data_IF_614386906439
#
_entry.id   IF_614386906439
#
_cell.length_a   1.000
_cell.length_b   1.000
_cell.length_c   1.000
_cell.angle_alpha   90.00
_cell.angle_beta   90.00
_cell.angle_gamma   90.00
#
_symmetry.space_group_name_H-M   'P 1'
#
loop_
_entity.id
_entity.type
_entity.pdbx_description
1 polymer ?
#
# COMPACT_ATOMS: atom_id res chain seq x y z
N UNK A 1 -7.54 -4.85 16.68
CA UNK A 1 -7.03 -4.99 15.03
C UNK A 1 -7.88 -3.66 14.19
N UNK A 2 -7.10 -3.36 13.35
CA UNK A 2 -7.59 -2.55 12.34
C UNK A 2 -8.38 -2.94 10.80
N UNK A 3 -7.69 -3.77 10.37
CA UNK A 3 -8.36 -4.46 9.13
C UNK A 3 -8.19 -6.11 9.80
N UNK A 4 -9.25 -6.38 9.12
CA UNK A 4 -9.75 -8.09 9.14
C UNK A 4 -10.15 -8.38 7.78
N UNK A 5 -9.15 -9.53 7.33
CA UNK A 5 -9.93 -10.45 6.42
C UNK A 5 -10.83 -12.33 7.06
N UNK A 6 -11.68 -12.28 6.70
CA UNK A 6 -12.17 -13.85 6.78
C UNK A 6 -12.40 -14.66 5.48
N UNK A 7 -11.69 -15.49 5.25
CA UNK A 7 -12.08 -16.51 4.37
C UNK A 7 -12.52 -15.71 3.07
N UNK A 8 -11.56 -14.70 2.97
CA UNK A 8 -12.10 -13.87 1.64
C UNK A 8 -11.41 -14.64 0.17
N UNK A 9 -12.58 -15.12 -0.66
CA UNK A 9 -12.78 -15.24 -2.05
C UNK A 9 -12.31 -13.91 -2.94
N UNK A 10 -12.25 -13.94 -4.35
CA UNK A 10 -11.96 -12.99 -5.37
C UNK A 10 -11.78 -14.01 -6.60
N UNK A 11 -12.78 -13.22 -7.13
CA UNK A 11 -12.38 -13.86 -8.76
C UNK A 11 -12.66 -12.54 -10.09
N UNK A 12 -12.47 -13.54 -11.10
CA UNK A 12 -12.38 -12.91 -12.46
C UNK A 12 -13.07 -13.28 -13.41
N UNK A 13 -14.14 -13.49 -13.19
CA UNK A 13 -15.58 -13.82 -13.92
C UNK A 13 -15.66 -15.61 -13.18
N UNK A 14 -14.95 -15.98 -14.29
CA UNK A 14 -14.86 -17.82 -13.34
C UNK A 14 -13.59 -17.98 -13.16
N UNK A 15 -12.55 -17.44 -13.30
CA UNK A 15 -11.03 -17.36 -12.72
C UNK A 15 -10.94 -16.83 -11.49
N UNK A 16 -11.00 -17.84 -10.47
CA UNK A 16 -10.67 -17.68 -8.93
C UNK A 16 -9.36 -17.05 -8.48
N UNK A 17 -9.14 -16.12 -8.47
CA UNK A 17 -7.72 -14.92 -7.65
C UNK A 17 -7.50 -15.14 -6.54
N UNK A 18 -8.46 -15.43 -5.41
CA UNK A 18 -8.25 -15.38 -4.27
C UNK A 18 -8.96 -16.45 -3.39
N UNK A 19 -8.51 -17.39 -2.36
CA UNK A 19 -8.97 -18.77 -2.55
C UNK A 19 -9.02 -18.86 -0.59
N UNK A 20 -9.80 -17.53 0.32
CA UNK A 20 -10.22 -18.03 1.58
C UNK A 20 -9.10 -17.72 1.97
N UNK A 21 -8.55 -16.12 1.61
CA UNK A 21 -7.60 -15.51 2.70
C UNK A 21 -8.38 -15.29 3.67
N UNK A 22 -7.12 -15.03 5.00
CA UNK A 22 -7.71 -14.61 5.89
C UNK A 22 -6.44 -14.34 6.79
N UNK A 23 -6.43 -12.99 7.01
CA UNK A 23 -5.33 -12.35 7.86
C UNK A 23 -5.48 -11.25 8.89
N UNK A 24 -4.81 -10.46 9.24
CA UNK A 24 -5.15 -9.12 9.93
C UNK A 24 -4.25 -8.32 10.00
N UNK A 25 -4.83 -6.83 10.37
CA UNK A 25 -3.33 -5.59 10.57
C UNK A 25 -3.81 -4.60 11.71
N UNK A 26 -3.10 -4.91 12.76
CA UNK A 26 -3.57 -4.07 14.08
C UNK A 26 -2.78 -2.76 13.36
N UNK A 27 -3.37 -1.81 14.55
CA UNK A 27 -3.50 -0.30 14.21
C UNK A 27 -1.88 0.32 14.49
N UNK A 28 -1.18 1.06 14.01
CA UNK A 28 0.49 1.10 13.63
C UNK A 28 0.77 0.22 13.08
N UNK A 29 0.81 -0.80 12.74
CA UNK A 29 2.01 -1.30 12.31
C UNK A 29 2.06 -1.52 11.12
N UNK A 30 3.11 -1.85 10.42
CA UNK A 30 3.79 -2.05 9.24
C UNK A 30 3.66 -3.56 9.15
N UNK A 31 2.71 -3.62 7.76
CA UNK A 31 2.42 -5.57 7.87
C UNK A 31 3.19 -5.89 6.38
N UNK A 32 3.67 -6.54 5.92
CA UNK A 32 4.32 -7.22 4.53
C UNK A 32 2.94 -8.32 3.74
N UNK A 33 3.21 -8.41 2.63
CA UNK A 33 2.71 -9.58 2.03
C UNK A 33 3.17 -9.73 0.83
N UNK A 34 4.19 -10.89 1.08
CA UNK A 34 5.00 -11.71 0.31
C UNK A 34 4.61 -12.60 -0.89
N UNK A 35 5.06 -12.82 -2.13
CA UNK A 35 4.79 -13.99 -3.10
C UNK A 35 4.96 -12.98 -4.59
N UNK A 36 5.37 -14.44 -5.07
CA UNK A 36 5.34 -14.56 -6.79
C UNK A 36 4.63 -13.40 -7.23
N UNK A 37 4.87 -13.30 -8.93
CA UNK A 37 4.04 -12.87 -9.87
C UNK A 37 2.93 -13.50 -9.64
N UNK A 38 1.90 -13.15 -9.89
CA UNK A 38 0.43 -14.09 -9.73
C UNK A 38 0.12 -14.83 -8.89
N UNK A 39 0.33 -14.46 -7.64
CA UNK A 39 0.11 -15.22 -6.24
C UNK A 39 -0.90 -14.80 -5.66
N UNK A 40 -1.56 -13.12 -6.15
CA UNK A 40 -2.58 -12.51 -6.05
C UNK A 40 -2.86 -11.58 -5.09
N UNK A 41 -1.37 -11.16 -5.22
CA UNK A 41 -0.99 -9.70 -4.06
C UNK A 41 -1.81 -8.64 -4.62
N UNK A 42 -2.02 -7.90 -5.90
CA UNK A 42 -2.57 -6.76 -6.45
C UNK A 42 -4.32 -6.87 -6.09
N UNK A 43 -4.59 -8.36 -6.59
CA UNK A 43 -5.93 -8.82 -6.44
C UNK A 43 -6.74 -8.66 -4.80
N UNK A 44 -5.75 -9.31 -3.85
CA UNK A 44 -6.07 -8.53 -2.49
C UNK A 44 -6.48 -6.99 -1.92
N UNK A 45 -5.31 -6.61 -2.87
CA UNK A 45 -5.43 -4.87 -2.15
C UNK A 45 -6.50 -4.11 -3.01
N UNK A 46 -6.54 -4.45 -4.48
CA UNK A 46 -7.88 -4.31 -4.97
C UNK A 46 -9.39 -5.16 -4.33
N UNK A 47 -9.36 -5.96 -3.33
CA UNK A 47 -10.51 -6.15 -2.95
C UNK A 47 -10.44 -5.74 -1.87
N UNK A 48 -9.82 -5.01 -0.73
CA UNK A 48 -9.63 -4.17 -0.01
C UNK A 48 -10.21 -2.91 -0.07
N UNK A 49 -9.53 -2.67 -1.22
CA UNK A 49 -9.94 -1.14 -1.53
C UNK A 49 -11.10 -1.07 -2.33
N UNK A 50 -11.81 -2.17 -2.76
CA UNK A 50 -13.67 -2.18 -3.09
C UNK A 50 -13.68 -1.71 -4.79
N UNK A 51 -12.64 -2.11 -5.34
CA UNK A 51 -12.09 -2.26 -6.42
C UNK A 51 -12.63 -3.45 -7.34
N UNK A 52 -12.99 -4.59 -6.48
CA UNK A 52 -12.83 -5.79 -6.69
C UNK A 52 -13.93 -5.89 -5.46
N UNK A 53 -14.77 -7.22 -5.61
CA UNK A 53 -15.60 -7.49 -5.11
C UNK A 53 -15.19 -9.00 -3.95
N UNK A 54 -15.32 -9.12 -2.48
CA UNK A 54 -15.11 -10.23 -2.41
C UNK A 54 -16.42 -11.43 -1.79
N UNK A 55 -16.52 -12.36 -2.29
CA UNK A 55 -17.37 -13.07 -2.42
C UNK A 55 -17.07 -14.57 -2.69
N UNK A 56 -17.35 -16.08 -1.88
CA UNK A 56 -17.68 -15.35 -0.24
C UNK A 56 -16.20 -14.61 0.87
N UNK A 57 -16.81 -14.12 1.71
CA UNK A 57 -15.66 -13.97 3.19
C UNK A 57 -16.45 -11.98 3.33
N UNK A 58 -15.14 -12.19 4.50
CA UNK A 58 -15.81 -10.99 5.44
C UNK A 58 -14.27 -9.94 5.18
N UNK A 59 -14.65 -8.66 5.53
CA UNK A 59 -13.70 -7.65 5.69
C UNK A 59 -14.39 -6.96 6.62
N UNK A 60 -13.42 -6.56 7.43
CA UNK A 60 -13.47 -5.33 8.20
C UNK A 60 -12.64 -4.32 8.24
N UNK A 61 -12.81 -3.02 8.48
CA UNK A 61 -12.09 -1.86 9.31
C UNK A 61 -12.41 -0.85 10.02
N UNK A 62 -11.99 -1.16 10.91
CA UNK A 62 -12.44 -0.80 12.07
C UNK A 62 -13.23 -1.29 12.72
N UNK A 63 -13.64 -2.37 12.19
CA UNK A 63 -15.02 -2.74 13.45
C UNK A 63 -16.12 -2.84 12.43
N UNK A 64 -15.55 -1.86 11.37
CA UNK A 64 -16.72 -1.95 10.27
C UNK A 64 -16.36 -2.46 9.33
N UNK A 65 -17.63 -3.57 8.42
CA UNK A 65 -18.13 -4.57 7.09
C UNK A 65 -17.77 -3.89 6.52
N UNK A 66 -16.94 -4.02 5.48
CA UNK A 66 -16.32 -3.18 3.71
C UNK A 66 -16.99 -3.91 3.33
N UNK A 67 -16.77 -4.67 2.85
CA UNK A 67 -16.52 -6.00 1.50
C UNK A 67 -17.33 -5.55 0.54
N UNK A 68 -18.67 -5.12 0.96
CA UNK A 68 -19.97 -4.99 0.42
C UNK A 68 -19.58 -2.90 -0.27
N UNK A 69 -18.71 -2.30 0.18
CA UNK A 69 -18.50 -1.09 -0.25
C UNK A 69 -17.99 -0.54 -1.36
N UNK A 70 -18.26 1.03 -1.97
CA UNK A 70 -17.80 1.16 -3.16
C UNK A 70 -16.43 1.55 -2.63
N UNK A 71 -15.53 2.21 -3.70
CA UNK A 71 -13.83 2.44 -3.40
C UNK A 71 -14.51 3.65 -2.58
N UNK A 72 -15.04 4.48 -2.99
CA UNK A 72 -15.07 6.12 -2.58
C UNK A 72 -15.73 6.11 -1.19
N UNK A 73 -16.56 4.99 -0.64
CA UNK A 73 -16.57 4.99 0.53
C UNK A 73 -15.60 4.43 1.64
N UNK A 74 -14.98 3.60 0.96
CA UNK A 74 -13.82 3.27 1.59
C UNK A 74 -12.75 3.98 1.73
N UNK A 75 -12.36 4.72 0.92
CA UNK A 75 -11.20 6.01 1.25
C UNK A 75 -12.02 6.79 2.15
N UNK A 76 -13.05 7.55 2.45
CA UNK A 76 -13.70 8.28 3.17
C UNK A 76 -13.49 7.57 4.67
N UNK A 77 -13.60 6.36 4.24
CA UNK A 77 -13.58 5.12 6.08
C UNK A 77 -11.90 5.56 6.29
N UNK A 78 -10.47 6.06 5.83
CA UNK A 78 -9.41 6.01 5.90
C UNK A 78 -8.77 5.10 5.19
N UNK A 79 -9.44 4.48 4.43
CA UNK A 79 -7.51 3.39 3.53
C UNK A 79 -7.46 4.29 2.63
N UNK A 80 -6.55 4.10 2.06
CA UNK A 80 -5.68 4.88 0.66
C UNK A 80 -4.55 3.65 0.02
N UNK A 81 -5.05 3.74 -1.26
CA UNK A 81 -3.99 3.25 -2.25
C UNK A 81 -3.25 3.79 -3.34
N UNK A 82 -1.52 3.42 -2.88
CA UNK A 82 -1.01 3.75 -4.01
C UNK A 82 -0.55 2.52 -5.03
N UNK A 83 -0.99 2.04 -5.95
CA UNK A 83 -1.55 1.27 -7.04
C UNK A 83 -0.37 0.89 -7.24
N UNK A 84 0.42 -0.15 -7.98
CA UNK A 84 1.46 -0.61 -8.99
C UNK A 84 1.06 0.47 -10.37
N UNK A 85 2.06 1.07 -11.05
CA UNK A 85 2.28 1.27 -11.90
C UNK A 85 2.50 3.23 -11.83
N UNK A 86 2.56 3.68 -10.63
CA UNK A 86 2.12 4.96 -10.37
C UNK A 86 1.22 5.70 -10.38
N UNK A 87 0.35 5.44 -11.32
CA UNK A 87 -0.94 5.82 -11.98
C UNK A 87 -1.43 7.28 -11.78
N UNK A 88 -0.15 8.05 -12.10
CA UNK A 88 -0.18 9.40 -12.18
C UNK A 88 -1.18 10.27 -12.93
N UNK A 89 -1.50 11.37 -13.05
CA UNK A 89 -1.90 12.61 -13.91
C UNK A 89 -0.60 13.25 -14.81
N UNK A 90 -0.22 12.95 -15.45
CA UNK A 90 1.10 13.04 -16.20
C UNK A 90 0.89 14.82 -16.82
N UNK A 91 -0.02 15.24 -17.54
CA UNK A 91 -0.43 16.31 -17.37
C UNK A 91 -0.16 17.83 -16.30
N UNK A 92 -0.77 16.79 -15.08
CA UNK A 92 -0.63 17.78 -14.49
C UNK A 92 0.35 17.94 -13.25
N UNK A 93 1.28 19.47 -12.90
CA UNK A 93 1.99 19.36 -12.32
C UNK A 93 1.85 18.42 -10.81
N UNK A 94 3.07 18.35 -10.01
CA UNK A 94 3.39 17.49 -9.23
C UNK A 94 2.34 18.23 -7.77
N UNK A 95 2.18 19.59 -7.13
CA UNK A 95 1.02 20.26 -6.75
C UNK A 95 -0.49 19.73 -7.53
N UNK A 96 -0.94 19.79 -8.16
CA UNK A 96 -1.92 19.26 -8.27
C UNK A 96 -2.50 18.01 -8.27
N UNK A 97 -1.38 17.41 -8.66
CA UNK A 97 -1.34 15.59 -8.27
C UNK A 97 -1.89 15.50 -7.07
N UNK A 98 -0.84 15.95 -5.84
CA UNK A 98 -1.20 16.30 -4.71
C UNK A 98 -2.23 16.45 -4.05
N UNK A 99 -2.72 17.68 -4.70
CA UNK A 99 -4.00 17.96 -3.99
C UNK A 99 -5.18 16.88 -3.97
N UNK A 100 -5.64 16.44 -5.38
CA UNK A 100 -6.31 15.60 -6.08
C UNK A 100 -6.07 14.11 -4.72
N UNK A 101 -5.21 13.96 -4.01
CA UNK A 101 -5.28 12.92 -3.09
C UNK A 101 -5.99 13.26 -2.27
N UNK A 102 -5.56 14.75 -1.94
CA UNK A 102 -6.79 15.30 -0.59
C UNK A 102 -8.16 14.88 -0.98
N UNK A 103 -8.87 14.93 -2.03
CA UNK A 103 -10.29 15.67 -2.57
C UNK A 103 -11.46 14.83 -1.80
N UNK A 104 -10.97 13.69 -0.59
CA UNK A 104 -12.10 13.21 0.61
C UNK A 104 -12.04 14.37 1.13
N UNK A 105 -11.23 15.43 1.79
CA UNK A 105 -11.47 16.05 2.97
C UNK A 105 -10.98 17.44 2.20
N UNK A 106 -11.42 17.91 0.86
CA UNK A 106 -11.47 19.25 0.26
C UNK A 106 -12.27 20.34 1.48
N UNK A 107 -12.94 20.05 2.28
CA UNK A 107 -13.90 20.98 3.03
C UNK A 107 -12.87 21.61 4.44
N UNK A 108 -11.73 20.43 4.69
CA UNK A 108 -11.20 20.76 5.46
C UNK A 108 -9.21 21.43 4.83
N UNK A 109 -8.96 22.84 4.51
CA UNK A 109 -8.67 23.45 4.01
C UNK A 109 -6.88 23.52 4.35
N UNK A 110 -7.35 23.59 5.86
CA UNK A 110 -6.41 23.52 7.14
C UNK A 110 -5.54 22.83 7.10
N UNK A 111 -6.34 21.15 7.43
CA UNK A 111 -6.12 20.08 7.45
C UNK A 111 -4.95 19.52 6.13
N UNK A 112 -5.47 20.04 4.82
CA UNK A 112 -4.77 19.69 3.47
C UNK A 112 -3.50 20.01 3.41
N UNK A 113 -3.06 21.61 3.83
CA UNK A 113 -2.20 22.40 4.07
C UNK A 113 -1.24 21.74 4.81
N UNK A 114 -1.65 21.40 5.79
CA UNK A 114 -0.50 20.76 6.88
C UNK A 114 -0.44 19.58 6.45
N UNK A 115 -0.90 18.52 5.65
CA UNK A 115 -0.40 17.22 4.91
C UNK A 115 0.43 17.63 3.94
N UNK A 116 -0.08 19.13 2.95
CA UNK A 116 0.81 18.72 1.93
C UNK A 116 1.89 19.49 2.62
N UNK A 117 2.71 20.52 3.88
CA UNK A 117 3.41 20.24 4.11
C UNK A 117 4.64 19.12 4.69
N UNK A 118 3.86 18.44 5.06
CA UNK A 118 4.05 16.73 5.39
C UNK A 118 5.07 16.45 4.60
N UNK A 119 4.28 16.03 3.42
CA UNK A 119 4.44 15.46 2.35
C UNK A 119 6.02 16.06 1.74
N UNK A 120 5.87 17.30 1.99
CA UNK A 120 7.14 18.27 1.35
C UNK A 120 8.24 17.82 2.27
N UNK A 121 8.06 17.73 3.74
CA UNK A 121 9.55 16.98 4.29
C UNK A 121 9.19 15.37 4.45
N UNK A 122 8.92 14.64 3.83
CA UNK A 122 8.77 13.40 3.44
C UNK A 122 9.45 13.39 2.28
N UNK A 123 9.60 14.00 1.34
CA UNK A 123 9.92 14.40 0.07
C UNK A 123 10.59 15.36 -0.88
N UNK A 124 11.08 15.86 -0.08
CA UNK A 124 11.53 17.67 -0.22
C UNK A 124 11.98 17.99 -1.59
N UNK A 125 12.15 17.26 -2.51
CA UNK A 125 12.09 16.85 -3.92
C UNK A 125 10.77 17.10 -4.84
N UNK A 126 9.64 17.22 -4.06
CA UNK A 126 8.55 17.33 -4.51
C UNK A 126 7.88 18.75 -4.12
N UNK A 127 8.53 19.94 -3.40
CA UNK A 127 8.32 20.61 -3.02
C UNK A 127 8.78 21.36 -4.00
N UNK A 128 10.79 21.12 -4.14
CA UNK A 128 11.66 21.69 -5.11
C UNK A 128 10.93 22.07 -6.50
N UNK A 129 9.90 20.66 -7.17
CA UNK A 129 9.43 20.80 -8.27
C UNK A 129 7.85 20.74 -8.04
N UNK A 130 7.33 21.29 -7.69
CA UNK A 130 6.11 21.55 -7.55
C UNK A 130 4.87 21.80 -8.18
N UNK A 131 5.72 22.94 -9.45
CA UNK A 131 5.29 23.35 -10.54
C UNK A 131 5.10 22.40 -11.70
N UNK A 132 6.31 21.61 -11.88
CA UNK A 132 6.61 20.89 -12.53
C UNK A 132 5.97 19.87 -13.30
N UNK A 133 5.28 19.25 -14.65
CA UNK A 133 4.79 18.14 -14.62
C UNK A 133 5.12 16.92 -14.39
N UNK A 134 3.70 16.27 -13.67
CA UNK A 134 4.30 14.99 -13.27
C UNK A 134 4.86 14.30 -14.36
N UNK A 135 4.54 14.17 -15.29
CA UNK A 135 4.74 13.31 -16.92
C UNK A 135 6.54 13.58 -17.41
N UNK A 136 7.26 14.58 -16.69
CA UNK A 136 8.44 14.58 -16.76
C UNK A 136 9.37 14.42 -15.91
N UNK A 137 8.82 13.69 -14.44
CA UNK A 137 9.54 13.38 -13.40
C UNK A 137 10.43 12.39 -13.53
N UNK A 138 11.69 11.83 -12.84
CA UNK A 138 12.21 10.67 -12.93
C UNK A 138 11.51 9.77 -12.48
N UNK A 139 11.52 8.03 -12.66
CA UNK A 139 10.52 7.08 -12.00
C UNK A 139 10.24 7.14 -10.78
N UNK A 140 11.43 7.64 -9.77
CA UNK A 140 11.76 7.54 -8.40
C UNK A 140 11.07 8.65 -8.04
N UNK A 141 11.33 9.39 -8.51
CA UNK A 141 10.33 11.26 -8.45
C UNK A 141 8.63 10.94 -8.62
N UNK A 142 8.61 10.43 -9.66
CA UNK A 142 7.10 9.79 -9.73
C UNK A 142 6.39 8.72 -8.77
N UNK A 143 7.59 7.75 -8.37
CA UNK A 143 6.84 6.98 -7.76
C UNK A 143 6.48 7.38 -5.72
N UNK A 144 7.36 9.07 -5.55
CA UNK A 144 7.58 9.66 -4.24
C UNK A 144 6.20 9.80 -4.29
N UNK A 145 5.97 10.76 -5.36
CA UNK A 145 4.82 11.58 -5.93
C UNK A 145 3.50 10.52 -6.16
N UNK A 146 2.99 9.49 -6.21
CA UNK A 146 2.43 8.32 -5.78
C UNK A 146 2.17 7.98 -4.83
N UNK A 147 2.81 7.54 -4.14
CA UNK A 147 3.05 7.58 -2.53
C UNK A 147 2.20 9.12 -2.05
N UNK A 148 3.45 10.03 -1.85
CA UNK A 148 2.48 11.31 -1.16
C UNK A 148 1.25 11.59 -1.68
N UNK A 149 0.71 11.79 -3.13
CA UNK A 149 -0.48 11.51 -3.45
C UNK A 149 -1.76 10.95 -2.86
N UNK A 150 -1.24 9.39 -2.22
CA UNK A 150 -2.25 8.33 -1.26
C UNK A 150 -1.78 9.13 -0.05
N UNK A 151 -0.77 9.44 0.79
CA UNK A 151 -0.85 10.03 2.20
C UNK A 151 -1.55 11.20 1.92
N UNK A 152 -1.75 12.01 1.12
CA UNK A 152 -3.02 13.60 1.42
C UNK A 152 -4.05 13.35 1.62
N UNK A 153 -4.76 12.19 1.98
CA UNK A 153 -6.08 11.40 2.36
C UNK A 153 -6.33 11.59 3.89
N UNK A 154 -5.19 11.45 4.36
CA UNK A 154 -4.71 11.45 5.95
C UNK A 154 -5.17 10.02 6.32
N UNK A 155 -4.69 9.08 5.39
CA UNK A 155 -5.25 7.48 5.99
C UNK A 155 -5.11 7.10 7.09
N UNK A 156 -5.95 6.01 7.80
CA UNK A 156 -5.53 5.26 8.64
C UNK A 156 -4.79 4.17 8.49
N UNK A 157 -4.76 3.75 7.29
CA UNK A 157 -4.38 2.67 6.51
C UNK A 157 -3.60 3.04 5.08
N UNK A 158 -2.29 2.70 4.67
CA UNK A 158 -2.50 2.66 3.52
C UNK A 158 -1.64 1.74 2.77
N UNK A 159 -2.28 1.43 1.79
CA UNK A 159 -1.82 0.12 1.25
C UNK A 159 -0.92 0.86 -0.32
N UNK A 160 0.05 -0.54 -0.35
CA UNK A 160 1.21 -0.01 -0.80
C UNK A 160 1.10 -1.30 -1.69
N UNK A 161 1.25 -1.20 -3.22
CA UNK A 161 1.54 -2.02 -4.05
C UNK A 161 2.76 -2.22 -5.09
N UNK A 162 3.95 -2.91 -4.90
CA UNK A 162 5.23 -2.78 -4.87
C UNK A 162 6.18 -1.98 -5.73
N UNK A 163 5.62 -1.17 -4.46
CA UNK A 163 6.10 0.73 -4.69
C UNK A 163 7.65 0.51 -5.04
N UNK A 164 8.45 -0.56 -4.92
CA UNK A 164 10.38 -0.20 -5.30
C UNK A 164 10.25 -1.09 -6.52
N UNK A 165 9.25 -1.60 -7.39
CA UNK A 165 9.76 -2.13 -8.63
C UNK A 165 10.02 -1.14 -9.67
N UNK A 166 11.07 -1.94 -10.25
CA UNK A 166 11.74 -1.07 -11.55
C UNK A 166 12.47 0.26 -10.96
N UNK A 167 12.91 0.40 -9.75
CA UNK A 167 13.64 1.21 -9.29
C UNK A 167 15.32 1.08 -8.77
N UNK A 168 15.82 2.52 -8.57
CA UNK A 168 17.55 1.97 -8.59
C UNK A 168 17.81 1.89 -6.98
N UNK A 169 18.62 0.67 -6.71
CA UNK A 169 19.38 0.88 -5.75
C UNK A 169 18.78 1.61 -4.38
N UNK A 170 19.45 3.02 -4.88
CA UNK A 170 19.39 4.00 -3.95
C UNK A 170 17.95 4.66 -3.66
N UNK A 171 17.17 4.82 -4.31
CA UNK A 171 15.92 4.79 -4.37
C UNK A 171 14.62 4.14 -3.86
N UNK A 172 15.40 3.04 -3.73
CA UNK A 172 14.40 2.06 -2.78
C UNK A 172 14.64 2.12 -1.68
N UNK A 173 16.05 2.62 -1.50
CA UNK A 173 16.52 2.32 0.50
C UNK A 173 15.76 3.56 0.72
N UNK A 174 15.81 4.50 0.39
CA UNK A 174 15.21 5.97 0.17
C UNK A 174 13.70 6.00 0.78
N UNK A 175 13.30 4.97 -0.18
CA UNK A 175 11.61 4.76 -0.42
C UNK A 175 10.74 3.67 1.10
N UNK A 176 11.78 3.19 1.19
CA UNK A 176 11.47 1.88 2.67
C UNK A 176 11.72 2.95 3.41
N UNK A 177 12.95 3.63 3.64
CA UNK A 177 12.76 4.93 4.94
C UNK A 177 11.78 5.73 5.01
N UNK A 178 11.04 6.30 3.79
CA UNK A 178 10.01 6.93 3.79
C UNK A 178 8.59 5.72 4.71
N UNK A 179 8.53 4.93 3.85
CA UNK A 179 7.34 4.14 4.42
C UNK A 179 7.38 3.54 5.82
N UNK A 180 8.82 3.58 6.41
CA UNK A 180 9.26 3.79 7.96
C UNK A 180 8.50 4.93 8.79
N UNK A 181 9.08 6.09 7.84
CA UNK A 181 8.76 7.67 8.53
C UNK A 181 7.30 7.81 8.53
N UNK A 182 6.44 7.65 7.59
CA UNK A 182 4.91 7.70 7.62
C UNK A 182 4.08 6.96 8.50
N UNK A 183 4.47 5.35 8.62
CA UNK A 183 4.31 4.61 9.94
C UNK A 183 4.76 5.21 11.39
N UNK A 184 5.47 6.29 11.35
CA UNK A 184 6.36 6.59 12.54
C UNK A 184 5.11 8.00 12.85
N UNK A 185 4.74 8.94 11.73
CA UNK A 185 3.35 9.50 11.70
C UNK A 185 2.11 8.79 12.02
N UNK A 186 2.00 7.57 12.58
CA UNK A 186 0.78 6.93 12.98
C UNK A 186 0.12 6.30 11.70
N UNK A 187 0.30 6.44 10.95
CA UNK A 187 -0.25 5.90 9.72
C UNK A 187 -0.19 3.98 9.69
N UNK A 188 -1.00 3.26 9.60
CA UNK A 188 -0.90 1.76 9.28
C UNK A 188 -0.43 1.70 8.04
N UNK A 189 0.58 0.49 7.52
CA UNK A 189 0.50 0.33 6.53
C UNK A 189 0.76 -1.36 6.34
N UNK A 190 0.06 -1.26 5.45
CA UNK A 190 0.09 -2.55 4.46
C UNK A 190 0.36 -2.88 3.05
N UNK A 191 1.97 -3.21 3.22
CA UNK A 191 2.55 -3.37 1.94
C UNK A 191 3.10 -4.79 1.37
N UNK A 192 2.74 -4.53 0.07
CA UNK A 192 2.82 -5.95 -1.08
C UNK A 192 4.37 -5.45 -1.73
N UNK A 193 4.80 -6.67 -1.69
CA UNK A 193 6.32 -6.57 -2.50
C UNK A 193 6.70 -8.04 -2.77
N UNK A 194 7.78 -8.03 -3.94
CA UNK A 194 8.46 -8.84 -4.62
C UNK A 194 9.90 -9.08 -3.68
N UNK A 195 10.33 -7.77 -2.87
CA UNK A 195 11.30 -7.78 -2.74
C UNK A 195 11.47 -7.96 -0.95
N UNK A 196 11.51 -9.48 -0.59
CA UNK A 196 11.56 -9.93 0.49
C UNK A 196 12.11 -9.16 1.42
N UNK A 197 13.45 -9.37 1.26
CA UNK A 197 14.32 -9.11 2.25
C UNK A 197 14.09 -7.48 2.81
N UNK A 198 13.96 -6.58 1.94
CA UNK A 198 13.99 -5.27 2.23
C UNK A 198 12.18 -5.03 2.87
N UNK A 199 11.22 -5.58 2.49
CA UNK A 199 10.18 -5.59 2.96
C UNK A 199 10.39 -5.85 4.82
N UNK A 200 10.48 -7.30 5.04
CA UNK A 200 10.63 -7.71 6.17
C UNK A 200 11.55 -6.98 7.33
N UNK A 201 12.48 -6.64 6.38
CA UNK A 201 13.57 -5.75 7.55
C UNK A 201 12.52 -4.50 8.09
N UNK A 202 11.59 -3.87 7.31
CA UNK A 202 11.07 -2.82 7.97
C UNK A 202 9.75 -3.13 8.21
N UNK A 203 9.36 -4.29 8.60
CA UNK A 203 7.52 -5.04 9.06
C UNK A 203 7.77 -4.88 10.00
N UNK A 204 6.97 -5.25 10.89
CA UNK A 204 6.49 -5.72 12.35
C UNK A 204 6.53 -7.39 12.07
N UNK A 205 5.50 -7.42 11.08
CA UNK A 205 5.14 -9.06 10.91
C UNK A 205 4.82 -9.23 9.15
N UNK A 206 4.49 -10.53 8.44
CA UNK A 206 4.42 -10.22 7.48
C UNK A 206 3.37 -12.08 6.91
N UNK A 207 3.10 -12.05 5.93
CA UNK A 207 2.11 -13.05 5.43
C UNK A 207 3.09 -13.43 4.12
N UNK A 208 3.02 -14.75 3.79
CA UNK A 208 3.24 -15.40 2.38
C UNK A 208 2.20 -15.72 1.37
N UNK A 209 1.62 -15.49 0.59
CA UNK A 209 0.55 -15.58 -0.66
C UNK A 209 1.07 -16.74 -1.40
N UNK A 210 0.38 -17.56 -2.13
CA UNK A 210 0.87 -18.55 -2.97
C UNK A 210 -0.50 -18.94 -3.50
N UNK A 211 -0.87 -18.90 -4.86
CA UNK A 211 -1.81 -19.20 -5.82
C UNK A 211 -3.45 -18.80 -4.96
N UNK A 212 -3.42 -17.82 -4.49
CA UNK A 212 -4.49 -16.79 -4.05
C UNK A 212 -4.91 -17.51 -2.48
N UNK A 213 -3.87 -18.07 -1.70
CA UNK A 213 -4.37 -18.71 -0.14
C UNK A 213 -2.50 -18.19 0.60
N UNK A 214 -3.08 -17.43 1.56
CA UNK A 214 -1.82 -17.55 2.89
C UNK A 214 -1.51 -18.57 2.93
N UNK A 215 -0.20 -19.08 2.83
CA UNK A 215 0.71 -20.45 3.11
C UNK A 215 1.57 -20.00 4.22
N UNK A 216 1.76 -18.57 4.56
CA UNK A 216 2.78 -18.69 5.86
C UNK A 216 2.63 -17.06 6.03
N UNK A 217 2.81 -17.40 7.81
CA UNK A 217 2.51 -16.01 8.58
C UNK A 217 3.43 -16.15 9.96
N UNK A 218 3.60 -15.05 9.73
CA UNK A 218 5.26 -14.61 11.87
C UNK A 218 5.20 -13.59 11.68
N UNK A 219 6.35 -13.47 12.64
CA UNK A 219 6.93 -12.01 12.71
C UNK A 219 7.85 -11.98 11.62
N UNK A 220 8.08 -10.91 11.61
CA UNK A 220 9.34 -10.23 10.02
C UNK A 220 10.51 -11.00 10.83
N UNK A 221 11.23 -11.51 12.36
CA UNK A 221 12.12 -12.40 12.43
C UNK A 221 11.57 -13.50 11.97
N UNK A 222 11.33 -14.17 12.51
CA UNK A 222 10.54 -15.63 12.00
C UNK A 222 10.49 -15.68 10.49
N UNK A 223 10.63 -15.16 9.92
CA UNK A 223 9.58 -14.86 8.03
C UNK A 223 11.30 -14.88 7.91
N UNK A 224 12.48 -14.07 8.06
CA UNK A 224 13.64 -13.77 7.77
C UNK A 224 14.26 -15.11 8.02
N UNK A 225 14.02 -16.10 9.50
CA UNK A 225 15.02 -17.19 9.86
C UNK A 225 14.18 -18.45 9.13
N UNK A 226 13.19 -18.48 7.95
CA UNK A 226 12.56 -19.27 7.85
C UNK A 226 13.04 -19.84 6.84
N UNK A 227 13.25 -21.61 6.17
CA UNK A 227 14.32 -21.86 5.39
C UNK A 227 13.37 -21.83 4.11
N UNK A 228 12.03 -22.03 3.76
CA UNK A 228 11.11 -22.00 2.94
C UNK A 228 11.04 -20.36 2.03
N UNK A 229 11.20 -19.49 2.95
CA UNK A 229 11.07 -17.69 2.85
C UNK A 229 12.49 -17.55 2.45
N UNK A 230 13.72 -18.02 3.10
CA UNK A 230 14.90 -17.98 2.04
C UNK A 230 15.15 -18.71 0.74
N UNK A 231 14.69 -19.82 0.79
CA UNK A 231 15.04 -20.27 -0.55
C UNK A 231 13.83 -19.92 -1.42
N UNK A 232 12.77 -19.54 -1.01
CA UNK A 232 11.66 -18.52 -2.43
C UNK A 232 11.80 -17.42 -2.25
N UNK A 233 12.27 -16.43 -1.58
CA UNK A 233 12.31 -14.93 -1.81
C UNK A 233 13.39 -14.30 -1.13
N UNK A 234 14.36 -14.98 -0.64
CA UNK A 234 15.99 -14.44 -0.34
C UNK A 234 16.78 -14.46 -1.40
N UNK A 235 17.01 -15.41 -1.84
CA UNK A 235 18.17 -15.87 -3.02
C UNK A 235 19.28 -16.34 -2.24
N UNK A 236 19.37 -17.24 -1.37
CA UNK A 236 20.38 -18.35 -1.00
C UNK A 236 20.02 -19.54 -0.53
#
# INVERSE_FOLDING_TARGET
MLLSLEGVHTSYGNFPALRGVTLSVEKGEIVTLLGSNGAGKTTLLKTISGILRARPGVISFDGKRIENLHSNAIVRLGISQCPEGRKLFPEMSVLKNLRLGGYVRRKDKKGLEKSLAEIFELFPILSERSKQLAGTLSGGEQQMLAMGRAVMSNPALLLLDEPSLGLAPLVVRTLFQTIQDINRRKTTVFLVEQNASQALHIAHRGYVMETGKIVLSGSSRDLLNDEKVKQAYLGT
#
